data_IF_819418060561
#
_entry.id   IF_819418060561
#
_cell.length_a   1.000
_cell.length_b   1.000
_cell.length_c   1.000
_cell.angle_alpha   90.00
_cell.angle_beta   90.00
_cell.angle_gamma   90.00
#
_symmetry.space_group_name_H-M   'P 1'
#
loop_
_entity.id
_entity.type
_entity.pdbx_description
1 polymer ?
#
# COMPACT_ATOMS: atom_id res chain seq x y z
N UNK A 1 12.47 -1.21 -36.14
CA UNK A 1 10.74 -0.99 -35.88
C UNK A 1 9.59 -1.91 -36.28
N UNK A 2 10.48 -3.62 -36.39
CA UNK A 2 9.79 -4.29 -37.24
C UNK A 2 9.22 -5.53 -36.89
N UNK A 3 10.20 -6.47 -35.78
CA UNK A 3 9.97 -6.96 -35.22
C UNK A 3 9.08 -7.36 -34.01
N UNK A 4 8.17 -6.17 -33.84
CA UNK A 4 7.15 -6.07 -32.76
C UNK A 4 5.46 -6.52 -33.10
N UNK A 5 5.61 -6.70 -34.32
CA UNK A 5 4.05 -6.33 -35.18
C UNK A 5 3.54 -7.88 -35.37
N UNK A 6 5.09 -8.99 -34.89
CA UNK A 6 4.67 -10.24 -35.36
C UNK A 6 3.92 -11.03 -34.34
N UNK A 7 4.12 -10.77 -33.00
CA UNK A 7 3.53 -11.42 -31.97
C UNK A 7 2.12 -10.83 -31.35
N UNK A 8 1.44 -10.52 -32.31
CA UNK A 8 -0.21 -9.71 -31.98
C UNK A 8 -1.14 -11.12 -32.27
N UNK A 9 -0.67 -11.88 -33.74
CA UNK A 9 -1.34 -12.78 -34.49
C UNK A 9 -1.61 -14.18 -34.13
N UNK A 10 -0.92 -14.61 -32.88
CA UNK A 10 -0.47 -15.84 -32.38
C UNK A 10 -1.76 -16.63 -31.43
N UNK A 11 -2.59 -15.50 -30.81
CA UNK A 11 -2.48 -15.60 -29.39
C UNK A 11 -4.86 -15.69 -29.51
N UNK A 12 -4.83 -15.64 -30.94
CA UNK A 12 -6.86 -15.99 -31.11
C UNK A 12 -6.66 -17.41 -31.41
N UNK A 13 -5.91 -18.19 -31.49
CA UNK A 13 -6.50 -20.21 -31.94
C UNK A 13 -6.20 -21.03 -30.86
N UNK A 14 -6.54 -20.83 -29.50
CA UNK A 14 -6.62 -21.71 -28.72
C UNK A 14 -7.97 -22.14 -27.83
N UNK A 15 -9.39 -22.07 -28.34
CA UNK A 15 -10.87 -22.31 -28.15
C UNK A 15 -10.67 -23.74 -28.78
N UNK A 16 -10.07 -25.09 -27.93
CA UNK A 16 -10.07 -26.62 -28.25
C UNK A 16 -11.31 -26.85 -27.25
N UNK A 17 -12.20 -27.63 -28.57
CA UNK A 17 -13.22 -28.43 -27.94
C UNK A 17 -13.02 -29.62 -26.81
N UNK A 18 -13.13 -29.47 -25.71
CA UNK A 18 -13.62 -30.56 -24.79
C UNK A 18 -14.64 -31.53 -25.01
N UNK A 19 -14.09 -32.46 -25.82
CA UNK A 19 -15.94 -33.87 -25.96
C UNK A 19 -15.97 -33.91 -25.01
N UNK A 20 -17.44 -34.09 -25.27
CA UNK A 20 -18.31 -34.79 -24.76
C UNK A 20 -18.45 -35.96 -24.08
N UNK A 21 -18.38 -36.22 -22.68
CA UNK A 21 -18.17 -37.59 -22.05
C UNK A 21 -20.22 -37.92 -22.16
N UNK A 22 -20.03 -39.07 -22.80
CA UNK A 22 -21.60 -39.66 -22.86
C UNK A 22 -21.71 -40.29 -21.59
N UNK A 23 -23.09 -39.49 -20.95
CA UNK A 23 -23.59 -40.15 -19.12
C UNK A 23 -24.65 -41.07 -19.71
N UNK A 24 -24.16 -42.22 -19.66
CA UNK A 24 -25.03 -43.64 -19.83
C UNK A 24 -25.94 -43.40 -19.07
N UNK A 25 -27.11 -43.01 -18.83
CA UNK A 25 -28.52 -43.13 -18.36
C UNK A 25 -29.14 -44.41 -17.72
N UNK A 26 -28.83 -43.79 -16.37
CA UNK A 26 -30.05 -44.64 -15.19
C UNK A 26 -31.22 -44.34 -15.10
N UNK A 27 -31.89 -45.03 -15.50
CA UNK A 27 -33.59 -44.63 -15.59
C UNK A 27 -33.66 -44.94 -14.36
N UNK A 28 -34.40 -44.05 -13.44
CA UNK A 28 -34.93 -43.50 -11.96
C UNK A 28 -36.47 -43.93 -12.53
N UNK A 29 -36.80 -44.86 -12.18
CA UNK A 29 -38.42 -44.89 -11.75
C UNK A 29 -38.95 -44.25 -11.18
N UNK A 30 -39.79 -43.21 -11.44
CA UNK A 30 -40.93 -42.56 -10.79
C UNK A 30 -41.54 -42.88 -10.17
N UNK A 31 -41.68 -43.65 -8.51
CA UNK A 31 -42.36 -43.69 -7.99
C UNK A 31 -43.42 -42.60 -8.31
N UNK A 32 -45.30 -42.92 -8.56
CA UNK A 32 -45.99 -42.52 -8.38
C UNK A 32 -45.99 -41.10 -6.96
N UNK A 33 -45.87 -40.07 -7.22
CA UNK A 33 -45.92 -38.62 -6.19
C UNK A 33 -47.69 -39.08 -5.63
N UNK A 34 -47.58 -39.31 -4.29
CA UNK A 34 -48.42 -39.91 -3.64
C UNK A 34 -49.33 -38.32 -3.43
N UNK A 35 -50.66 -37.86 -4.17
CA UNK A 35 -51.38 -36.94 -4.13
C UNK A 35 -51.65 -36.64 -2.36
N UNK A 36 -51.03 -35.20 -2.36
CA UNK A 36 -51.06 -34.00 -0.97
C UNK A 36 -52.37 -33.79 -1.34
N UNK A 37 -52.94 -34.35 -0.62
CA UNK A 37 -54.58 -34.00 -0.17
C UNK A 37 -54.65 -31.96 -0.81
N UNK A 38 -55.28 -31.80 -0.90
CA UNK A 38 -56.12 -30.83 -1.02
C UNK A 38 -55.53 -29.59 -0.52
N UNK A 39 -54.88 -29.01 -1.14
CA UNK A 39 -54.14 -27.43 -0.53
C UNK A 39 -55.68 -26.46 -0.51
N UNK A 40 -56.32 -25.85 1.27
CA UNK A 40 -57.22 -25.61 1.67
C UNK A 40 -56.12 -23.76 1.12
N UNK A 41 -56.88 -23.27 0.37
CA UNK A 41 -56.40 -21.72 0.21
C UNK A 41 -56.35 -21.02 1.46
N UNK A 42 -55.05 -20.36 1.65
CA UNK A 42 -55.20 -19.76 3.14
C UNK A 42 -56.41 -18.86 3.05
N UNK A 43 -57.23 -18.62 4.05
CA UNK A 43 -58.45 -17.35 4.12
C UNK A 43 -57.23 -16.31 4.66
N UNK A 44 -57.59 -15.30 3.38
CA UNK A 44 -57.10 -14.06 3.37
C UNK A 44 -57.36 -13.13 4.73
N UNK A 45 -56.59 -12.81 5.68
CA UNK A 45 -56.78 -12.91 7.36
C UNK A 45 -56.13 -11.05 6.73
N UNK A 46 -57.40 -10.39 6.83
CA UNK A 46 -57.11 -8.48 6.46
C UNK A 46 -56.26 -8.57 7.98
N UNK A 47 -55.11 -7.49 7.92
CA UNK A 47 -54.82 -6.54 8.83
C UNK A 47 -55.94 -5.72 9.60
N UNK A 48 -55.79 -5.70 10.84
CA UNK A 48 -56.84 -4.94 11.81
C UNK A 48 -56.29 -3.60 11.94
N UNK A 49 -56.91 -2.92 12.15
CA UNK A 49 -56.20 -1.14 12.27
C UNK A 49 -55.58 -1.13 13.61
N UNK A 50 -55.83 -2.06 14.70
CA UNK A 50 -55.00 -1.50 15.70
C UNK A 50 -53.48 -2.98 16.26
N UNK A 51 -53.44 -3.85 14.83
CA UNK A 51 -52.29 -4.38 14.58
C UNK A 51 -51.76 -3.36 13.58
N UNK A 52 -52.00 -2.57 12.71
CA UNK A 52 -51.17 -1.93 12.13
C UNK A 52 -50.39 -0.25 13.02
N UNK A 53 -51.77 -0.16 13.87
CA UNK A 53 -51.06 1.18 15.09
C UNK A 53 -49.98 0.16 16.16
N UNK A 54 -50.25 -0.83 16.48
CA UNK A 54 -49.12 -1.24 17.50
C UNK A 54 -47.47 -1.66 16.82
N UNK A 55 -47.89 -1.75 15.42
CA UNK A 55 -46.59 -2.46 14.73
C UNK A 55 -45.87 -1.26 14.37
N UNK A 56 -46.97 -0.41 13.98
CA UNK A 56 -45.82 1.31 13.58
C UNK A 56 -45.52 2.05 15.06
N UNK A 57 -46.33 2.06 15.87
CA UNK A 57 -46.21 1.99 17.82
C UNK A 57 -44.73 1.64 18.18
N UNK A 58 -44.20 0.10 17.90
CA UNK A 58 -43.16 -0.73 18.09
C UNK A 58 -41.93 -0.07 17.66
N UNK A 59 -42.26 -0.32 16.22
CA UNK A 59 -41.26 0.34 15.12
C UNK A 59 -40.66 1.43 15.48
N UNK A 60 -41.30 3.08 15.60
CA UNK A 60 -40.93 4.21 16.00
C UNK A 60 -40.18 4.29 17.16
N UNK A 61 -40.80 3.37 18.78
CA UNK A 61 -39.98 3.12 19.79
C UNK A 61 -38.29 2.43 19.36
N UNK A 62 -38.89 1.39 19.06
CA UNK A 62 -36.97 0.83 18.62
C UNK A 62 -36.12 1.34 17.91
N UNK A 63 -36.15 2.40 16.53
CA UNK A 63 -35.56 3.05 15.94
C UNK A 63 -35.12 4.09 16.40
N UNK A 64 -35.79 4.63 17.39
CA UNK A 64 -35.14 6.25 18.28
C UNK A 64 -34.15 5.21 19.26
N UNK A 65 -34.23 4.64 19.81
CA UNK A 65 -33.11 3.40 20.66
C UNK A 65 -31.96 3.31 20.19
N UNK A 66 -31.79 2.80 19.19
CA UNK A 66 -30.79 2.41 17.98
C UNK A 66 -29.69 3.59 17.93
N UNK A 67 -30.23 4.80 17.22
CA UNK A 67 -28.94 5.66 17.11
C UNK A 67 -28.45 6.33 17.89
N UNK A 68 -27.80 5.89 19.15
CA UNK A 68 -26.80 6.45 19.80
C UNK A 68 -25.75 5.71 20.04
N UNK A 69 -25.89 3.76 19.18
CA UNK A 69 -25.15 2.60 19.16
C UNK A 69 -24.39 2.93 17.75
N UNK A 70 -25.06 3.17 16.85
CA UNK A 70 -24.80 3.85 15.63
C UNK A 70 -23.54 4.64 15.23
N UNK A 71 -23.58 5.86 16.40
CA UNK A 71 -22.88 6.97 16.36
C UNK A 71 -21.51 6.39 16.73
N UNK A 72 -21.30 5.67 17.89
CA UNK A 72 -20.38 5.43 18.20
C UNK A 72 -19.54 4.27 17.11
N UNK A 73 -20.15 3.25 16.64
CA UNK A 73 -19.70 2.30 15.90
C UNK A 73 -19.26 3.06 14.84
N UNK A 74 -19.85 3.78 14.35
CA UNK A 74 -19.01 4.77 12.68
C UNK A 74 -17.83 5.33 13.44
N UNK A 75 -17.92 6.34 14.46
CA UNK A 75 -16.37 7.05 15.12
C UNK A 75 -15.23 5.49 15.12
N UNK A 76 -16.06 4.56 15.90
CA UNK A 76 -15.07 3.61 15.45
C UNK A 76 -14.41 3.09 14.47
N UNK A 77 -15.47 2.87 13.41
CA UNK A 77 -14.62 2.52 12.66
C UNK A 77 -13.59 3.93 11.66
N UNK A 78 -14.30 4.88 11.71
CA UNK A 78 -13.30 5.90 11.94
C UNK A 78 -11.76 6.03 12.49
N UNK A 79 -11.68 5.86 13.64
CA UNK A 79 -10.45 6.06 14.44
C UNK A 79 -9.57 4.55 14.12
N UNK A 80 -10.16 3.45 12.87
CA UNK A 80 -9.60 2.62 12.95
C UNK A 80 -9.15 3.08 11.31
N UNK A 81 -9.71 3.27 10.77
CA UNK A 81 -9.34 3.65 9.00
C UNK A 81 -8.39 4.59 9.59
N UNK A 82 -8.50 5.55 10.28
CA UNK A 82 -7.38 6.67 10.56
C UNK A 82 -5.45 6.05 10.92
N UNK A 83 -5.75 5.07 11.90
CA UNK A 83 -4.64 4.55 12.35
C UNK A 83 -4.22 3.71 11.55
N UNK A 84 -4.92 2.99 10.52
CA UNK A 84 -4.22 2.25 9.58
C UNK A 84 -4.03 3.25 8.23
N UNK A 85 -4.78 4.01 7.98
CA UNK A 85 -3.75 5.22 7.39
C UNK A 85 -2.53 5.73 7.74
N UNK A 86 -2.16 6.30 8.94
CA UNK A 86 -1.33 6.68 9.74
C UNK A 86 -0.03 5.61 9.46
N UNK A 87 -0.38 4.62 9.70
CA UNK A 87 0.77 3.29 9.98
C UNK A 87 1.20 3.16 8.63
N UNK A 88 0.33 2.86 7.73
CA UNK A 88 0.36 3.18 6.11
C UNK A 88 1.96 3.83 5.96
N UNK A 89 1.13 5.43 6.20
CA UNK A 89 2.54 6.10 5.58
C UNK A 89 3.85 6.15 6.59
N UNK A 90 3.43 5.94 7.72
CA UNK A 90 4.77 5.75 8.25
C UNK A 90 5.48 4.91 7.66
N UNK A 91 5.03 3.32 7.04
CA UNK A 91 6.07 2.90 7.19
C UNK A 91 6.56 2.90 5.74
N UNK A 92 5.77 3.56 4.56
CA UNK A 92 6.03 3.89 3.79
C UNK A 92 7.22 5.35 4.05
N UNK A 93 7.34 6.07 5.14
CA UNK A 93 7.98 6.99 5.16
C UNK A 93 9.93 6.03 5.56
N UNK A 94 9.28 4.93 6.28
CA UNK A 94 10.15 4.01 7.51
C UNK A 94 11.00 3.09 6.24
N UNK A 95 10.03 2.78 4.91
CA UNK A 95 10.41 2.08 3.70
C UNK A 95 11.67 2.97 2.67
N UNK A 96 11.77 4.28 2.69
CA UNK A 96 12.07 5.27 2.17
C UNK A 96 13.70 5.43 2.71
N UNK A 97 13.29 5.59 4.27
CA UNK A 97 14.66 6.05 4.82
C UNK A 97 15.56 4.69 4.81
N UNK A 98 14.95 3.77 4.89
CA UNK A 98 15.66 2.35 4.83
C UNK A 98 16.28 2.03 3.57
N UNK A 99 16.06 2.38 2.08
CA UNK A 99 16.62 2.34 0.99
C UNK A 99 17.85 3.74 0.87
N UNK A 100 17.81 4.69 1.21
CA UNK A 100 18.38 5.95 1.02
C UNK A 100 20.10 5.52 1.98
N UNK A 101 19.48 4.73 3.18
CA UNK A 101 21.08 4.30 3.71
C UNK A 101 22.12 3.86 3.17
N UNK A 102 23.44 4.01 3.02
CA UNK A 102 24.47 3.33 1.77
C UNK A 102 24.09 3.74 0.31
N UNK A 103 23.32 4.77 0.26
CA UNK A 103 23.32 5.50 -1.11
C UNK A 103 24.77 5.70 -1.70
N UNK A 104 25.03 5.84 -2.79
CA UNK A 104 26.62 5.93 -3.50
C UNK A 104 26.49 7.29 -3.86
N UNK A 105 26.23 8.23 -3.61
CA UNK A 105 25.98 9.69 -4.29
C UNK A 105 27.56 9.57 -5.26
N UNK A 106 27.49 9.81 -6.57
CA UNK A 106 28.89 9.44 -7.43
C UNK A 106 29.37 10.59 -7.69
N UNK A 107 29.21 12.17 -6.85
CA UNK A 107 29.88 13.14 -7.10
C UNK A 107 30.11 13.50 -5.19
N UNK A 108 30.46 13.13 -4.66
CA UNK A 108 31.19 13.41 -3.36
C UNK A 108 32.55 13.26 -3.28
N UNK A 109 33.56 13.67 -3.13
CA UNK A 109 34.76 12.89 -2.58
C UNK A 109 34.62 12.50 -1.31
N UNK A 110 34.55 11.31 -1.26
CA UNK A 110 34.75 10.65 -0.18
C UNK A 110 36.17 10.86 -0.05
N UNK A 111 36.85 11.23 1.43
CA UNK A 111 37.93 11.21 1.48
C UNK A 111 38.31 9.53 1.38
N UNK A 112 39.79 8.84 1.51
CA UNK A 112 40.11 7.74 1.14
C UNK A 112 39.91 7.29 2.50
N UNK A 113 39.22 6.22 2.79
CA UNK A 113 38.25 5.48 4.04
C UNK A 113 39.75 4.80 4.21
N UNK A 114 40.99 5.59 4.54
CA UNK A 114 41.94 4.46 5.28
C UNK A 114 41.14 3.70 6.62
N UNK A 115 40.92 2.97 6.72
CA UNK A 115 40.37 2.15 7.79
C UNK A 115 39.11 1.38 7.31
N UNK A 116 39.30 0.29 7.50
CA UNK A 116 38.73 -1.46 7.47
C UNK A 116 36.57 -0.96 8.12
N UNK A 117 36.24 -0.53 6.25
CA UNK A 117 34.92 -0.50 6.39
C UNK A 117 34.27 -1.70 6.71
N UNK A 118 33.57 -1.38 8.24
CA UNK A 118 32.74 -2.32 8.69
C UNK A 118 31.40 -1.97 7.92
N UNK A 119 31.23 -3.05 7.03
CA UNK A 119 30.03 -2.95 6.67
C UNK A 119 29.04 -2.01 7.30
N UNK A 120 28.48 -0.82 7.25
CA UNK A 120 27.15 -0.53 7.93
C UNK A 120 26.22 -1.82 7.79
N UNK A 121 25.79 -2.29 8.79
CA UNK A 121 24.22 -3.23 9.00
C UNK A 121 23.59 -2.24 8.34
N UNK A 122 23.20 -3.38 7.00
CA UNK A 122 22.15 -2.73 5.73
C UNK A 122 21.03 -3.89 6.47
N UNK A 123 20.06 -3.30 6.61
CA UNK A 123 18.50 -4.25 6.92
C UNK A 123 18.35 -4.90 5.83
N UNK A 124 18.42 -6.73 5.83
CA UNK A 124 17.78 -7.71 5.17
C UNK A 124 16.73 -7.26 4.41
N UNK A 125 15.84 -6.07 4.70
CA UNK A 125 14.25 -5.77 4.07
C UNK A 125 14.96 -4.46 2.51
N UNK A 126 16.32 -4.45 2.86
CA UNK A 126 16.47 -3.00 1.68
C UNK A 126 16.95 -4.30 0.51
N UNK A 127 16.22 -4.11 -0.58
CA UNK A 127 16.58 -5.17 -1.75
C UNK A 127 17.05 -4.18 -2.62
N UNK A 128 17.15 -2.76 -2.20
CA UNK A 128 17.34 -1.76 -2.95
C UNK A 128 17.86 -0.22 -3.00
N UNK A 129 18.65 0.52 -3.25
CA UNK A 129 18.99 1.43 -2.97
C UNK A 129 18.51 3.08 -3.80
N UNK A 130 18.20 3.80 -3.16
CA UNK A 130 18.12 5.58 -4.08
C UNK A 130 19.23 5.74 -4.61
N UNK A 131 19.24 5.76 -6.07
CA UNK A 131 20.35 6.38 -6.60
C UNK A 131 20.29 7.83 -7.12
N UNK A 132 18.94 8.48 -6.97
CA UNK A 132 18.43 9.97 -7.31
C UNK A 132 19.08 10.75 -6.14
N UNK A 133 20.43 11.24 -6.07
CA UNK A 133 20.41 12.09 -5.55
C UNK A 133 20.17 13.78 -5.04
N UNK A 134 19.68 13.90 -6.08
CA UNK A 134 18.70 15.43 -6.18
C UNK A 134 17.94 15.50 -5.06
N UNK A 135 17.19 14.80 -4.72
CA UNK A 135 15.96 14.63 -4.32
C UNK A 135 16.19 15.34 -2.61
N UNK A 136 17.39 15.39 -2.01
CA UNK A 136 17.94 15.91 -0.85
C UNK A 136 18.68 17.09 -1.05
N UNK A 137 18.31 17.66 -0.77
CA UNK A 137 19.05 19.54 -0.16
C UNK A 137 19.63 19.17 0.83
N UNK A 138 21.03 20.46 0.78
CA UNK A 138 21.39 20.16 2.17
C UNK A 138 21.29 20.44 3.32
N UNK A 139 19.86 20.84 3.20
CA UNK A 139 19.49 21.06 4.84
C UNK A 139 18.93 20.01 5.30
N UNK A 140 18.89 18.56 4.23
CA UNK A 140 18.38 17.08 5.20
C UNK A 140 19.16 15.98 5.06
N UNK A 141 20.34 16.05 5.83
CA UNK A 141 21.84 15.09 6.05
C UNK A 141 20.65 14.02 6.45
N UNK A 142 19.77 13.64 7.20
CA UNK A 142 19.47 12.87 7.28
C UNK A 142 18.47 11.83 6.41
N UNK A 143 18.24 12.65 5.03
CA UNK A 143 17.48 11.59 3.43
C UNK A 143 16.50 11.26 4.10
N UNK A 144 15.50 11.82 5.53
CA UNK A 144 14.08 11.43 4.51
C UNK A 144 13.63 12.16 3.49
N UNK A 145 12.22 11.53 2.95
CA UNK A 145 11.84 12.21 1.68
C UNK A 145 11.44 13.87 2.14
N UNK A 146 11.71 14.76 1.58
CA UNK A 146 11.24 15.77 1.43
C UNK A 146 9.92 16.53 1.93
N UNK A 147 8.97 15.71 1.13
CA UNK A 147 7.51 15.72 0.57
C UNK A 147 6.84 14.25 0.19
N UNK A 148 5.78 14.37 1.16
CA UNK A 148 4.66 13.09 0.80
C UNK A 148 4.69 12.61 -0.51
N UNK A 149 4.60 13.64 -1.69
CA UNK A 149 4.85 13.78 -2.93
C UNK A 149 5.88 13.16 -3.56
N UNK A 150 7.18 12.49 -2.70
CA UNK A 150 8.06 12.20 -3.14
C UNK A 150 7.42 10.56 -3.38
N UNK A 151 7.13 9.88 -2.18
CA UNK A 151 6.52 9.03 -2.20
C UNK A 151 5.68 8.49 -3.05
N UNK A 152 4.88 9.15 -3.52
CA UNK A 152 3.84 8.88 -4.79
C UNK A 152 4.17 8.72 -5.50
N UNK A 153 5.00 9.77 -6.30
CA UNK A 153 5.25 9.93 -7.47
C UNK A 153 6.36 8.82 -7.47
N UNK A 154 7.09 8.53 -6.61
CA UNK A 154 8.27 7.74 -6.52
C UNK A 154 9.70 8.10 -7.24
N UNK A 155 10.54 7.31 -6.51
CA UNK A 155 12.01 7.61 -6.58
C UNK A 155 12.59 6.15 -7.72
N UNK A 156 13.84 7.18 -8.54
CA UNK A 156 14.63 6.50 -8.80
C UNK A 156 15.64 5.32 -8.00
N UNK A 157 15.46 3.84 -8.59
CA UNK A 157 16.16 3.38 -7.15
C UNK A 157 16.87 2.26 -8.48
N UNK A 158 18.32 1.38 -7.59
CA UNK A 158 19.19 0.52 -8.14
C UNK A 158 18.81 -0.62 -6.94
N UNK A 159 18.92 -1.97 -7.45
CA UNK A 159 18.95 -2.93 -7.04
C UNK A 159 20.04 -2.93 -6.28
N UNK A 160 20.33 -3.39 -4.94
CA UNK A 160 21.30 -3.79 -3.78
C UNK A 160 21.76 -5.40 -4.55
N UNK A 161 22.83 -5.27 -4.65
CA UNK A 161 23.09 -6.99 -5.46
C UNK A 161 23.21 -7.18 -4.22
N UNK A 162 22.88 -8.86 -4.36
CA UNK A 162 22.66 -9.70 -3.01
C UNK A 162 23.85 -10.42 -2.76
N UNK A 163 24.07 -9.50 -1.68
CA UNK A 163 25.03 -10.08 -0.61
C UNK A 163 24.74 -12.10 -0.76
N UNK A 164 24.96 -12.65 -2.01
CA UNK A 164 24.32 -14.44 -1.76
C UNK A 164 24.65 -14.63 -3.41
N UNK A 165 25.66 -14.75 -3.81
CA UNK A 165 26.40 -15.96 -4.48
C UNK A 165 28.20 -15.71 -4.63
N UNK A 166 28.49 -16.03 -3.93
CA UNK A 166 30.12 -16.78 -4.21
C UNK A 166 29.83 -17.62 -5.55
N UNK A 167 29.64 -16.70 -6.68
CA UNK A 167 29.76 -17.48 -8.38
C UNK A 167 31.11 -16.93 -8.24
N UNK A 168 32.21 -17.93 -8.61
CA UNK A 168 33.60 -17.80 -8.95
C UNK A 168 32.90 -17.66 -10.43
N UNK A 169 33.07 -16.46 -11.53
CA UNK A 169 33.24 -16.16 -12.85
C UNK A 169 34.18 -15.67 -13.51
N UNK A 170 35.54 -16.08 -13.29
CA UNK A 170 36.97 -15.62 -14.01
C UNK A 170 36.23 -15.73 -15.23
N UNK A 171 36.41 -14.39 -16.08
CA UNK A 171 36.75 -14.77 -17.38
C UNK A 171 38.16 -13.51 -17.85
N UNK A 172 39.39 -13.23 -17.23
CA UNK A 172 40.00 -12.70 -17.59
C UNK A 172 40.93 -13.54 -18.74
N UNK A 173 40.28 -12.69 -20.17
CA UNK A 173 40.84 -12.22 -21.72
C UNK A 173 41.01 -11.11 -21.64
N UNK A 174 42.04 -10.43 -22.03
CA UNK A 174 41.76 -9.09 -22.80
C UNK A 174 43.53 -8.78 -22.59
N UNK A 175 44.42 -9.09 -22.62
CA UNK A 175 45.64 -8.12 -22.82
C UNK A 175 45.92 -6.78 -23.72
N UNK A 176 46.52 -6.04 -22.96
CA UNK A 176 46.85 -4.58 -23.04
C UNK A 176 46.49 -3.40 -24.00
N UNK A 177 46.47 -2.09 -23.36
CA UNK A 177 46.88 -1.11 -23.65
C UNK A 177 45.83 -0.06 -24.15
N UNK A 178 45.79 1.25 -23.50
CA UNK A 178 45.37 2.54 -24.28
C UNK A 178 43.91 2.23 -24.70
N UNK A 179 43.19 2.89 -23.77
CA UNK A 179 42.19 4.25 -23.65
C UNK A 179 41.36 4.51 -23.01
N UNK A 180 41.57 5.81 -22.33
CA UNK A 180 40.57 6.28 -21.28
C UNK A 180 39.28 6.17 -21.64
N UNK A 181 38.73 6.05 -20.58
CA UNK A 181 36.91 5.91 -20.64
C UNK A 181 36.33 5.11 -21.12
N UNK A 182 36.64 3.44 -20.21
CA UNK A 182 35.70 2.62 -20.02
C UNK A 182 35.04 2.98 -18.58
N UNK A 183 34.02 4.00 -18.61
CA UNK A 183 33.01 3.73 -17.53
C UNK A 183 32.29 2.47 -17.49
N UNK A 184 33.04 1.90 -16.13
CA UNK A 184 32.36 0.71 -15.32
C UNK A 184 31.23 1.08 -14.76
N UNK A 185 30.68 1.81 -15.43
CA UNK A 185 29.24 1.44 -15.14
C UNK A 185 27.83 0.41 -15.18
N UNK A 186 28.30 -0.63 -14.39
CA UNK A 186 27.09 -1.66 -13.95
C UNK A 186 25.82 -1.10 -14.37
N UNK A 187 25.62 -1.00 -15.78
CA UNK A 187 23.88 0.05 -16.04
C UNK A 187 22.87 -0.82 -15.57
N UNK A 188 23.16 -0.93 -14.30
CA UNK A 188 21.29 -1.47 -13.54
C UNK A 188 20.94 -0.73 -13.91
N UNK A 189 19.89 -1.14 -14.75
CA UNK A 189 18.68 -0.30 -15.29
C UNK A 189 17.91 0.21 -13.78
N UNK A 190 18.28 1.53 -13.63
CA UNK A 190 17.23 2.31 -12.73
C UNK A 190 15.55 2.22 -12.84
N UNK A 191 15.36 1.57 -12.04
CA UNK A 191 13.91 1.71 -11.89
C UNK A 191 13.19 2.75 -11.09
N UNK A 192 11.86 2.84 -11.49
CA UNK A 192 11.21 3.53 -10.70
C UNK A 192 10.33 2.95 -9.11
N UNK A 193 10.75 3.25 -8.16
CA UNK A 193 10.06 2.75 -7.07
C UNK A 193 9.10 3.61 -6.27
N UNK A 194 7.48 3.04 -6.15
CA UNK A 194 6.78 3.88 -5.73
C UNK A 194 6.50 3.50 -4.11
N UNK A 195 6.34 4.38 -2.99
CA UNK A 195 6.54 3.81 -1.58
C UNK A 195 5.06 3.93 -1.35
N UNK A 196 3.75 4.99 -1.58
CA UNK A 196 2.89 4.86 -1.45
C UNK A 196 1.64 4.81 -3.13
N UNK A 197 0.54 4.48 -2.80
CA UNK A 197 -0.16 4.07 -4.15
C UNK A 197 -1.12 5.33 -4.23
N UNK A 198 -1.42 5.94 -2.98
CA UNK A 198 -1.55 7.73 -3.44
C UNK A 198 -1.73 8.02 -1.27
N UNK A 199 -1.89 9.41 -1.63
CA UNK A 199 -2.32 9.56 0.00
C UNK A 199 -3.33 9.19 0.09
N UNK A 200 -3.61 9.02 1.38
CA UNK A 200 -5.02 8.51 2.17
C UNK A 200 -5.42 9.69 2.51
N UNK A 201 -6.78 9.33 2.64
CA UNK A 201 -7.97 10.93 3.11
C UNK A 201 -8.11 10.70 4.19
N UNK A 202 -7.82 11.39 5.19
CA UNK A 202 -7.93 11.71 7.00
C UNK A 202 -9.61 10.97 6.66
N UNK A 203 -10.06 10.04 7.64
CA UNK A 203 -11.11 10.21 7.71
C UNK A 203 -12.15 11.16 8.71
N UNK A 204 -11.46 11.55 9.50
CA UNK A 204 -11.79 12.70 10.45
C UNK A 204 -12.30 13.79 9.63
N UNK A 205 -10.97 14.47 9.40
CA UNK A 205 -11.40 15.59 8.22
C UNK A 205 -11.94 15.82 7.06
N UNK A 206 -12.23 14.39 6.58
CA UNK A 206 -12.40 14.35 5.15
C UNK A 206 -11.50 14.81 3.95
N UNK A 207 -10.08 15.18 4.06
CA UNK A 207 -9.53 15.54 3.30
C UNK A 207 -8.44 14.87 3.45
N UNK A 208 -7.17 14.89 2.14
CA UNK A 208 -5.82 14.52 2.26
C UNK A 208 -4.67 14.81 2.89
N UNK A 209 -5.15 15.94 4.22
CA UNK A 209 -4.30 16.97 4.44
C UNK A 209 -4.02 16.17 5.96
N UNK A 210 -2.70 16.16 6.22
CA UNK A 210 -1.56 15.47 6.95
C UNK A 210 -1.06 16.97 7.57
N UNK A 211 -0.72 16.47 8.93
CA UNK A 211 0.21 17.55 9.76
C UNK A 211 1.65 16.61 10.05
N UNK A 212 2.89 17.37 8.98
CA UNK A 212 3.69 16.40 9.32
C UNK A 212 4.89 17.15 10.00
N UNK A 213 6.10 16.73 10.66
CA UNK A 213 6.56 16.62 11.39
C UNK A 213 8.23 16.31 10.72
N UNK A 214 9.51 17.09 11.07
CA UNK A 214 10.65 16.72 10.92
C UNK A 214 11.28 16.13 11.88
N UNK A 215 12.38 15.38 11.52
CA UNK A 215 13.06 14.54 12.43
C UNK A 215 13.68 15.74 13.47
N UNK A 216 14.07 17.59 13.37
CA UNK A 216 14.87 18.46 13.40
C UNK A 216 13.66 19.28 14.37
N UNK A 217 12.37 19.62 14.20
CA UNK A 217 11.08 19.77 14.76
C UNK A 217 10.97 18.89 16.24
N UNK A 218 10.49 20.06 17.28
CA UNK A 218 10.56 19.58 18.77
C UNK A 218 9.55 18.74 19.00
N UNK A 219 8.94 18.01 19.90
CA UNK A 219 8.17 17.02 20.05
C UNK A 219 6.76 17.44 19.95
N UNK A 220 6.64 18.57 20.46
CA UNK A 220 5.54 19.51 20.47
C UNK A 220 5.36 20.76 19.56
N UNK A 221 6.19 20.82 18.24
CA UNK A 221 5.97 21.37 17.44
C UNK A 221 4.79 21.12 16.95
N UNK A 222 3.76 22.04 16.96
CA UNK A 222 2.39 22.49 15.80
C UNK A 222 2.74 22.72 14.53
N UNK A 223 3.98 23.35 14.16
CA UNK A 223 4.31 23.76 12.67
C UNK A 223 5.30 22.45 12.25
N UNK A 224 5.01 22.22 10.90
CA UNK A 224 6.58 21.80 9.89
C UNK A 224 7.59 22.40 10.11
N UNK A 225 8.71 22.11 10.21
CA UNK A 225 9.67 22.65 9.69
C UNK A 225 10.09 22.82 8.14
N UNK A 226 10.17 22.07 7.34
CA UNK A 226 9.89 21.91 6.11
C UNK A 226 11.12 20.83 5.66
N UNK A 227 12.09 20.61 6.02
CA UNK A 227 13.50 20.48 6.02
C UNK A 227 12.79 18.68 5.34
N UNK A 228 12.23 18.00 6.18
CA UNK A 228 11.51 16.44 5.85
C UNK A 228 10.56 15.98 6.26
N UNK A 229 9.79 14.73 6.14
CA UNK A 229 8.98 14.20 6.41
C UNK A 229 9.54 13.11 7.31
N UNK A 230 9.62 13.24 8.25
CA UNK A 230 9.85 12.09 9.81
C UNK A 230 8.83 11.66 10.38
N UNK A 231 7.73 12.38 10.85
CA UNK A 231 6.58 12.14 11.04
C UNK A 231 5.26 12.44 10.53
N UNK A 232 4.25 11.66 10.58
CA UNK A 232 2.75 12.25 10.27
C UNK A 232 1.65 11.99 11.09
N UNK A 233 0.75 13.57 11.37
CA UNK A 233 -0.33 13.31 12.44
C UNK A 233 -1.89 13.96 12.11
N UNK A 234 -2.69 13.35 12.41
CA UNK A 234 -4.14 14.10 11.86
C UNK A 234 -4.01 15.35 12.07
N UNK A 235 -4.88 16.40 10.91
CA UNK A 235 -4.95 17.93 11.62
C UNK A 235 -6.05 17.74 12.29
N UNK A 236 -7.28 16.95 12.62
CA UNK A 236 -8.65 16.64 13.00
C UNK A 236 -8.07 17.51 14.62
N UNK A 237 -8.88 18.35 14.78
CA UNK A 237 -9.04 18.76 16.33
C UNK A 237 -10.03 18.23 17.12
N UNK A 238 -10.81 16.96 16.91
CA UNK A 238 -11.55 15.96 17.51
C UNK A 238 -10.72 15.19 17.99
N UNK A 239 -11.56 14.56 19.24
CA UNK A 239 -10.77 13.77 20.15
C UNK A 239 -11.87 12.55 20.09
N UNK A 240 -10.74 11.44 20.19
CA UNK A 240 -11.32 10.14 20.20
C UNK A 240 -11.93 10.05 21.58
N UNK A 241 -12.38 8.33 21.35
CA UNK A 241 -12.95 7.84 22.26
C UNK A 241 -12.37 7.34 23.90
N UNK A 242 -10.85 7.50 23.11
CA UNK A 242 -9.72 6.94 24.92
C UNK A 242 -9.80 8.68 25.58
N UNK A 243 -10.33 9.26 24.77
CA UNK A 243 -10.13 11.15 25.48
C UNK A 243 -8.78 11.70 24.74
N UNK A 244 -7.95 11.15 23.97
CA UNK A 244 -6.96 11.82 23.26
C UNK A 244 -7.30 12.27 22.39
N UNK A 245 -6.41 13.05 21.65
CA UNK A 245 -6.78 14.14 20.49
C UNK A 245 -5.89 13.20 19.28
N UNK A 246 -6.56 13.55 18.19
CA UNK A 246 -6.32 12.79 17.19
C UNK A 246 -5.06 13.37 16.50
N UNK A 247 -4.68 14.61 16.81
CA UNK A 247 -3.57 15.53 16.86
C UNK A 247 -2.31 14.90 16.90
N UNK A 248 -2.13 14.00 18.13
CA UNK A 248 -1.27 13.38 18.67
C UNK A 248 -1.11 11.87 18.45
N UNK A 249 -1.32 11.40 17.47
CA UNK A 249 -1.75 10.28 16.80
C UNK A 249 -0.82 9.77 15.36
#
# INVERSE_FOLDING_TARGET
MERYRKQRDADTRRGDPVKAVGFTGRRVTLSPVRSFGLRATPKQSGFTLIELVMTITIMTILTLGVMPLVKVSVKRQREQQLRDALRQMRIAVDEFHRDTVGMVCTGGVAPPLQGQAQPIPIDPRSKVAISDCTIFGVDNPDRYPPDLDTLVSGVNVTPRGGAGTGGQGLQSTGTRTGDSSSVLGSQLSTKKKVYLRAIPVDPMTGKAEWDLRSCYDASDAGSWGGENVFDIRSKSKETALNGEKYSDW
#
